data_IF_310326997082
#
_entry.id   IF_310326997082
#
_cell.length_a   1.000
_cell.length_b   1.000
_cell.length_c   1.000
_cell.angle_alpha   90.00
_cell.angle_beta   90.00
_cell.angle_gamma   90.00
#
_symmetry.space_group_name_H-M   'P 1'
#
loop_
_entity.id
_entity.type
_entity.pdbx_description
1 polymer ?
#
# COMPACT_ATOMS: atom_id res chain seq x y z
N UNK A 1 6.34 28.78 -5.07
CA UNK A 1 8.08 27.22 -4.68
C UNK A 1 7.84 27.29 -3.38
N UNK A 2 7.33 25.84 -2.99
CA UNK A 2 6.87 25.65 -1.49
C UNK A 2 8.29 24.51 -1.12
N UNK A 3 9.39 24.92 -0.44
CA UNK A 3 10.44 24.24 0.05
C UNK A 3 9.63 23.25 1.38
N UNK A 4 9.07 22.17 1.38
CA UNK A 4 8.78 21.47 2.69
C UNK A 4 9.44 20.64 2.72
N UNK A 5 11.02 20.93 3.42
CA UNK A 5 11.75 20.12 3.40
C UNK A 5 11.41 19.92 5.43
N UNK A 6 10.74 19.40 5.73
CA UNK A 6 10.12 19.47 7.04
C UNK A 6 11.19 18.39 7.24
N UNK A 7 12.32 18.81 8.49
CA UNK A 7 13.59 17.94 8.89
C UNK A 7 12.98 17.29 10.22
N UNK A 8 12.78 16.35 10.21
CA UNK A 8 12.35 15.24 11.16
C UNK A 8 13.64 14.71 12.41
N UNK A 9 13.17 14.72 13.63
CA UNK A 9 13.99 14.37 14.52
C UNK A 9 14.79 12.43 14.29
N UNK A 10 16.31 12.21 14.97
CA UNK A 10 16.79 10.87 14.30
C UNK A 10 16.46 9.52 14.23
N UNK A 11 15.15 9.24 14.93
CA UNK A 11 14.66 8.35 14.80
C UNK A 11 13.24 7.99 14.38
N UNK A 12 12.60 8.15 13.26
CA UNK A 12 11.27 8.29 12.46
C UNK A 12 11.47 7.94 11.08
N UNK A 13 10.72 7.04 10.87
CA UNK A 13 10.49 6.41 8.81
C UNK A 13 10.83 7.60 8.25
N UNK A 14 11.69 7.70 7.54
CA UNK A 14 12.05 8.56 6.48
C UNK A 14 10.35 8.58 5.46
N UNK A 15 9.78 8.72 5.34
CA UNK A 15 8.65 8.90 4.50
C UNK A 15 8.67 10.13 3.18
N UNK A 16 9.43 9.83 2.58
CA UNK A 16 9.29 10.78 1.54
C UNK A 16 8.28 10.79 -0.09
N UNK A 17 7.20 11.10 0.55
CA UNK A 17 6.59 11.61 -0.25
C UNK A 17 6.69 12.51 -1.40
N UNK A 18 7.27 11.92 -2.75
CA UNK A 18 7.72 13.23 -3.64
C UNK A 18 6.26 13.33 -4.55
N UNK A 19 6.05 13.95 -4.36
CA UNK A 19 4.77 14.87 -5.71
C UNK A 19 5.45 15.22 -6.77
N UNK A 20 5.72 14.81 -7.58
CA UNK A 20 5.92 15.30 -8.70
C UNK A 20 4.80 15.76 -9.74
N UNK A 21 5.01 16.29 -10.48
CA UNK A 21 3.63 17.00 -11.53
C UNK A 21 3.79 15.97 -12.71
N UNK A 22 4.67 14.76 -12.66
CA UNK A 22 4.85 13.49 -13.47
C UNK A 22 4.24 12.33 -12.76
N UNK A 23 3.24 12.36 -11.63
CA UNK A 23 2.37 11.64 -10.83
C UNK A 23 3.17 10.01 -10.78
N UNK A 24 3.91 9.67 -10.02
CA UNK A 24 4.30 8.63 -9.32
C UNK A 24 4.30 8.84 -7.83
N UNK A 25 3.55 7.96 -7.04
CA UNK A 25 3.69 7.72 -6.00
C UNK A 25 4.39 6.52 -5.65
N UNK A 26 5.36 7.19 -4.80
CA UNK A 26 6.29 5.98 -4.06
C UNK A 26 6.46 5.80 -2.96
N UNK A 27 6.06 4.84 -2.39
CA UNK A 27 6.09 4.72 -1.03
C UNK A 27 7.17 4.04 -0.81
N UNK A 28 8.21 4.10 0.04
CA UNK A 28 9.43 3.83 0.26
C UNK A 28 9.69 3.19 1.68
N UNK A 29 10.24 2.36 1.32
CA UNK A 29 10.33 1.37 3.23
C UNK A 29 11.22 2.13 4.01
N UNK A 30 10.33 2.00 5.09
CA UNK A 30 11.31 2.04 5.92
C UNK A 30 12.19 1.12 6.70
N UNK A 31 13.54 1.02 6.53
CA UNK A 31 13.99 0.03 7.34
C UNK A 31 14.57 -0.87 8.67
N UNK A 32 13.72 0.38 9.57
CA UNK A 32 13.36 -0.10 10.78
C UNK A 32 11.99 -0.13 10.95
N UNK A 33 11.80 -1.29 11.83
CA UNK A 33 10.02 -1.45 12.01
C UNK A 33 9.96 -3.02 12.19
N UNK A 34 9.22 -3.43 12.75
CA UNK A 34 8.75 -4.74 13.19
C UNK A 34 7.83 -5.02 12.05
N UNK A 35 7.64 -6.42 11.71
CA UNK A 35 6.47 -7.31 10.92
C UNK A 35 5.04 -6.19 10.66
N UNK A 36 4.34 -6.31 12.89
CA UNK A 36 2.83 -5.80 13.12
C UNK A 36 2.94 -3.95 12.46
N UNK A 37 3.94 -3.46 12.56
CA UNK A 37 4.30 -1.90 12.57
C UNK A 37 3.96 -1.58 11.05
N UNK A 38 4.81 -2.43 10.21
CA UNK A 38 4.47 -2.40 8.78
C UNK A 38 2.75 -2.79 8.29
N UNK A 39 2.77 -3.76 8.76
CA UNK A 39 1.49 -3.97 8.56
C UNK A 39 0.22 -3.21 8.82
N UNK A 40 0.41 -2.36 10.13
CA UNK A 40 -0.38 -1.11 10.35
C UNK A 40 -0.14 -0.11 9.73
N UNK A 41 0.86 0.24 8.94
CA UNK A 41 1.16 1.22 7.95
C UNK A 41 0.21 1.01 7.00
N UNK A 42 0.31 -0.33 5.89
CA UNK A 42 0.15 -0.55 4.42
C UNK A 42 -1.66 -0.53 5.17
N UNK A 43 -2.28 -1.25 5.46
CA UNK A 43 -3.38 -0.57 6.29
C UNK A 43 -4.06 0.51 6.30
N UNK A 44 -3.30 1.59 7.18
CA UNK A 44 -3.64 2.99 6.77
C UNK A 44 -3.46 4.01 6.06
N UNK A 45 -2.46 3.50 4.80
CA UNK A 45 -1.53 4.10 4.01
C UNK A 45 -2.45 3.72 2.73
N UNK A 46 -2.89 2.72 2.41
CA UNK A 46 -4.22 1.82 1.76
C UNK A 46 -5.70 2.66 2.05
N UNK A 47 -6.33 2.44 3.21
CA UNK A 47 -7.27 3.00 3.59
C UNK A 47 -7.42 4.46 3.80
N UNK A 48 -6.54 5.09 3.51
CA UNK A 48 -6.45 6.24 3.65
C UNK A 48 -6.53 6.79 2.01
N UNK A 49 -5.90 5.94 1.12
CA UNK A 49 -5.43 6.30 -0.22
C UNK A 49 -7.04 6.25 -0.81
N UNK A 50 -8.10 4.85 -0.74
CA UNK A 50 -9.44 4.21 -0.85
C UNK A 50 -10.56 5.50 -0.73
N UNK A 51 -10.36 6.12 0.75
CA UNK A 51 -11.30 7.46 1.30
C UNK A 51 -10.46 8.44 0.80
N UNK A 52 -9.65 8.69 -0.34
CA UNK A 52 -9.63 10.30 -0.58
C UNK A 52 -10.53 10.90 -1.43
N UNK A 53 -11.41 12.27 -0.68
CA UNK A 53 -12.04 12.62 -1.75
C UNK A 53 -11.77 12.53 -2.94
N UNK A 54 -12.78 12.33 -4.07
CA UNK A 54 -13.09 12.66 -5.49
C UNK A 54 -11.88 13.18 -6.41
N UNK A 55 -12.17 14.81 -5.92
CA UNK A 55 -11.48 15.71 -6.67
C UNK A 55 -9.82 15.60 -6.55
N UNK A 56 -9.46 14.48 -5.76
CA UNK A 56 -7.94 14.19 -5.15
C UNK A 56 -7.79 12.70 -5.78
N UNK A 57 -8.62 12.38 -6.59
CA UNK A 57 -8.25 11.16 -7.41
C UNK A 57 -7.34 11.34 -8.65
N UNK A 58 -5.94 10.33 -8.65
CA UNK A 58 -5.63 10.28 -9.87
C UNK A 58 -4.76 9.18 -10.28
N UNK A 59 -4.55 8.88 -11.61
CA UNK A 59 -3.86 7.94 -11.51
C UNK A 59 -2.57 7.38 -11.13
N UNK A 60 -2.37 6.18 -9.98
CA UNK A 60 -1.48 6.08 -9.39
C UNK A 60 -0.90 4.57 -9.20
N UNK A 61 -0.19 3.74 -9.74
CA UNK A 61 0.58 3.05 -9.48
C UNK A 61 0.62 2.30 -8.10
N UNK A 62 0.02 1.16 -7.86
CA UNK A 62 0.32 1.09 -5.89
C UNK A 62 1.28 0.00 -5.83
N UNK A 63 2.68 -0.26 -5.76
CA UNK A 63 3.37 -1.94 -6.12
C UNK A 63 3.23 -2.06 -4.39
N UNK A 64 2.85 -3.23 -3.80
CA UNK A 64 2.90 -4.30 -2.70
C UNK A 64 3.90 -5.25 -2.60
N UNK A 65 5.74 -4.74 -2.58
CA UNK A 65 6.08 -6.34 -2.36
C UNK A 65 6.16 -7.24 -1.28
N UNK A 66 5.88 -8.36 -1.52
CA UNK A 66 5.93 -9.79 -0.34
C UNK A 66 4.08 -9.57 0.18
N UNK A 67 2.88 -9.37 -0.70
CA UNK A 67 2.03 -8.99 -0.24
C UNK A 67 1.24 -10.11 0.71
N UNK A 68 2.00 -11.55 0.71
CA UNK A 68 1.90 -12.33 1.72
C UNK A 68 1.94 -11.95 2.86
N UNK A 69 2.72 -11.00 3.46
CA UNK A 69 3.36 -10.68 4.53
C UNK A 69 1.71 -9.88 5.26
N UNK A 70 1.01 -9.19 4.08
CA UNK A 70 0.04 -8.05 4.20
C UNK A 70 -1.10 -8.48 4.37
N UNK A 71 -1.34 -9.80 3.66
CA UNK A 71 -2.78 -10.17 3.03
C UNK A 71 -2.22 -11.45 2.88
N UNK A 72 -2.02 -12.24 4.11
CA UNK A 72 -1.75 -13.95 3.97
C UNK A 72 -3.09 -14.61 3.83
N UNK A 73 -3.03 -15.40 3.44
CA UNK A 73 -4.20 -16.74 2.97
C UNK A 73 -5.11 -16.94 4.41
N UNK A 74 -5.99 -17.64 4.63
CA UNK A 74 -6.67 -18.21 5.75
C UNK A 74 -5.81 -19.44 6.29
N UNK A 75 -5.47 -19.39 7.35
CA UNK A 75 -5.15 -19.99 8.00
C UNK A 75 -3.28 -20.07 8.23
N UNK A 76 -2.79 -19.31 7.04
CA UNK A 76 -1.30 -19.26 6.81
C UNK A 76 -0.97 -17.83 8.08
N UNK A 77 -1.68 -17.23 8.57
CA UNK A 77 -1.12 -16.00 9.54
C UNK A 77 -2.76 -14.86 9.07
N UNK A 78 -2.27 -14.18 9.94
CA UNK A 78 -3.44 -12.58 10.46
C UNK A 78 -2.18 -11.54 10.24
N UNK A 79 -2.77 -10.38 9.61
CA UNK A 79 -2.15 -9.42 9.41
C UNK A 79 -3.95 -8.19 9.39
N UNK A 80 -3.66 -7.02 10.34
CA UNK A 80 -4.46 -6.21 10.03
C UNK A 80 -4.91 -5.37 8.56
N UNK A 81 -3.93 -5.42 7.79
CA UNK A 81 -3.64 -4.93 6.45
C UNK A 81 -4.99 -5.55 5.45
N UNK A 82 -5.15 -6.66 5.62
CA UNK A 82 -5.66 -8.36 4.48
C UNK A 82 -6.59 -7.40 4.17
N UNK A 83 -7.91 -6.60 4.49
CA UNK A 83 -9.03 -6.07 3.73
C UNK A 83 -8.56 -4.78 3.44
N UNK A 84 -7.52 -4.27 3.79
CA UNK A 84 -7.46 -2.90 3.22
C UNK A 84 -6.21 -3.39 1.66
N UNK A 85 -6.01 -4.44 1.49
CA UNK A 85 -5.39 -5.10 0.15
C UNK A 85 -6.24 -5.24 -0.48
N UNK A 86 -7.29 -6.39 0.25
CA UNK A 86 -7.94 -6.71 -0.99
C UNK A 86 -9.52 -5.48 -1.32
N UNK A 87 -9.32 -4.17 -0.75
CA UNK A 87 -10.04 -3.18 -1.21
C UNK A 87 -9.44 -2.30 -1.75
N UNK A 88 -7.76 -2.33 -1.96
CA UNK A 88 -7.33 -1.99 -3.17
C UNK A 88 -7.45 -2.34 -4.22
N UNK A 89 -7.69 -3.63 -4.13
CA UNK A 89 -7.26 -4.48 -5.57
C UNK A 89 -8.69 -4.47 -6.40
N UNK A 90 -9.93 -4.61 -5.15
CA UNK A 90 -11.28 -4.96 -6.24
C UNK A 90 -12.00 -3.24 -6.06
N UNK A 91 -11.42 -2.24 -5.75
CA UNK A 91 -12.11 -0.86 -5.47
C UNK A 91 -11.41 0.33 -6.32
N UNK A 92 -10.26 -0.18 -6.23
CA UNK A 92 -8.92 1.20 -6.85
C UNK A 92 -9.06 1.04 -8.21
N UNK A 93 -9.33 0.48 -9.07
CA UNK A 93 -9.52 0.77 -10.47
C UNK A 93 -10.61 1.80 -11.01
N UNK A 94 -11.60 2.04 -9.94
CA UNK A 94 -13.12 3.00 -10.31
C UNK A 94 -12.13 4.14 -9.71
N UNK A 95 -11.06 4.65 -8.88
CA UNK A 95 -10.47 5.42 -8.19
C UNK A 95 -9.00 6.04 -9.38
N UNK A 96 -8.84 5.33 -10.35
CA UNK A 96 -7.48 5.15 -11.01
C UNK A 96 -6.10 4.58 -10.40
N UNK A 97 -6.60 4.14 -9.53
CA UNK A 97 -5.52 3.02 -8.54
C UNK A 97 -5.31 2.08 -9.05
N UNK A 98 -3.97 1.98 -9.61
CA UNK A 98 -3.96 0.34 -10.33
C UNK A 98 -2.50 0.03 -8.90
N UNK A 99 -3.29 -1.32 -8.64
CA UNK A 99 -2.83 -2.10 -7.68
C UNK A 99 -1.77 -3.44 -8.19
N UNK A 100 -0.25 -3.37 -7.93
CA UNK A 100 0.39 -4.73 -8.24
C UNK A 100 0.68 -5.19 -6.97
N UNK A 101 0.49 -6.58 -6.77
CA UNK A 101 0.94 -7.59 -5.66
C UNK A 101 2.06 -8.17 -6.14
N UNK A 102 2.91 -8.21 -5.87
CA UNK A 102 4.60 -9.05 -5.92
C UNK A 102 4.42 -9.94 -4.62
N UNK A 103 4.39 -11.51 -4.89
CA UNK A 103 4.59 -12.86 -3.66
C UNK A 103 5.94 -13.74 -4.35
N UNK A 104 6.72 -14.27 -3.83
CA UNK A 104 7.59 -14.89 -3.93
C UNK A 104 6.54 -16.82 -3.91
N UNK A 105 5.80 -16.49 -3.19
CA UNK A 105 5.01 -18.06 -2.38
C UNK A 105 3.00 -17.36 -2.50
N UNK A 106 2.07 -17.34 -4.04
CA UNK A 106 1.13 -17.17 -4.26
C UNK A 106 -0.11 -18.08 -3.42
N UNK A 107 0.41 -19.25 -3.07
CA UNK A 107 -0.19 -19.80 -2.30
C UNK A 107 -0.40 -19.17 -0.83
N UNK A 108 0.55 -18.33 -0.48
CA UNK A 108 -0.27 -18.34 0.45
C UNK A 108 -0.52 -16.13 0.71
N UNK A 109 -0.78 -16.01 -0.33
CA UNK A 109 -1.73 -15.05 -0.57
C UNK A 109 -3.13 -14.76 -0.44
N UNK A 110 -3.90 -14.36 0.27
CA UNK A 110 -5.33 -14.31 0.08
C UNK A 110 -5.80 -14.31 -1.02
N UNK A 111 -6.78 -15.43 -1.21
CA UNK A 111 -7.18 -15.66 -2.34
C UNK A 111 -8.10 -14.66 -3.06
N UNK A 112 -8.79 -13.72 -2.48
CA UNK A 112 -9.47 -12.85 -2.88
C UNK A 112 -8.35 -11.95 -3.69
N UNK A 113 -7.55 -11.42 -3.08
CA UNK A 113 -6.56 -10.69 -3.51
C UNK A 113 -6.27 -10.81 -4.77
N UNK A 114 -5.72 -12.44 -5.07
CA UNK A 114 -4.91 -13.30 -5.93
C UNK A 114 -6.31 -12.91 -7.31
N UNK A 115 -7.52 -13.18 -6.81
CA UNK A 115 -8.86 -13.29 -7.90
C UNK A 115 -8.83 -12.19 -8.71
N UNK A 116 -8.76 -10.60 -8.26
CA UNK A 116 -9.34 -9.37 -8.45
C UNK A 116 -7.93 -9.27 -9.36
N UNK A 117 -6.39 -9.72 -8.99
CA UNK A 117 -5.26 -9.09 -10.22
C UNK A 117 -5.25 -9.77 -11.07
N UNK A 118 -5.87 -10.63 -11.74
CA UNK A 118 -6.77 -11.53 -12.77
C UNK A 118 -7.34 -10.64 -13.56
N UNK A 119 -8.18 -9.83 -12.55
CA UNK A 119 -9.44 -9.47 -14.36
C UNK A 119 -9.19 -8.40 -14.98
#
# INVERSE_FOLDING_TARGET
>A
MIDTRVSSPPNRAEFSLHANPSRRLRVARSSSGGASERRHFVKLFIESLIHLPRDLWRPTLVILDEAHIYCPERGSGEAESTDAVISLMSQGRKRGYAGIIATQRLSKLHKDAAAEANR
#
